data_IF_205160843008
#
_entry.id   IF_205160843008
#
_cell.length_a   1.000
_cell.length_b   1.000
_cell.length_c   1.000
_cell.angle_alpha   90.00
_cell.angle_beta   90.00
_cell.angle_gamma   90.00
#
_symmetry.space_group_name_H-M   'P 1'
#
loop_
_entity.id
_entity.type
_entity.pdbx_description
1 polymer ?
#
# COMPACT_ATOMS: atom_id res chain seq x y z
N UNK A 1 -115.82 10.52 26.51
CA UNK A 1 -116.67 11.73 26.48
C UNK A 1 -116.19 12.34 27.45
N UNK A 2 -115.43 13.45 27.49
CA UNK A 2 -115.31 14.86 28.47
C UNK A 2 -113.89 15.54 27.76
N UNK A 3 -114.04 16.41 27.11
CA UNK A 3 -113.08 17.60 26.64
C UNK A 3 -112.87 18.32 28.03
N UNK A 4 -110.96 18.35 28.65
CA UNK A 4 -110.88 20.14 29.29
C UNK A 4 -109.75 20.51 28.88
N UNK A 5 -109.54 21.79 28.75
CA UNK A 5 -108.69 22.63 27.59
C UNK A 5 -107.66 23.41 28.74
N UNK A 6 -106.46 23.41 27.76
CA UNK A 6 -105.50 24.48 28.37
C UNK A 6 -104.62 24.76 29.20
N UNK A 7 -103.42 24.78 29.03
CA UNK A 7 -102.49 26.03 29.13
C UNK A 7 -101.03 26.23 28.11
N UNK A 8 -101.01 27.29 27.32
CA UNK A 8 -99.83 27.53 26.63
C UNK A 8 -98.77 27.69 27.58
N UNK A 9 -97.17 27.26 27.03
CA UNK A 9 -96.50 28.63 26.85
C UNK A 9 -94.90 28.47 26.05
N UNK A 10 -94.69 28.56 25.34
CA UNK A 10 -93.65 29.00 23.84
C UNK A 10 -92.39 29.53 24.89
N UNK A 11 -90.94 28.10 24.46
CA UNK A 11 -89.81 29.48 24.94
C UNK A 11 -89.21 28.23 23.24
N UNK A 12 -88.48 29.31 22.62
CA UNK A 12 -87.24 28.78 21.23
C UNK A 12 -85.75 28.18 21.50
N UNK A 13 -85.45 27.67 20.53
CA UNK A 13 -84.09 26.88 20.29
C UNK A 13 -83.91 27.99 19.58
N UNK A 14 -82.67 28.76 20.30
CA UNK A 14 -81.79 29.41 19.39
C UNK A 14 -79.95 29.43 19.22
N UNK A 15 -79.42 28.65 18.31
CA UNK A 15 -78.83 28.11 17.28
C UNK A 15 -77.71 29.11 17.33
N UNK A 16 -76.68 28.45 18.16
CA UNK A 16 -75.55 30.05 18.09
C UNK A 16 -73.84 29.42 17.51
N UNK A 17 -73.94 29.46 16.23
CA UNK A 17 -72.44 29.79 15.35
C UNK A 17 -71.42 30.33 16.14
N UNK A 18 -70.50 29.90 16.41
CA UNK A 18 -69.11 31.21 16.66
C UNK A 18 -67.99 31.12 15.75
N UNK A 19 -67.92 32.06 15.22
CA UNK A 19 -66.36 32.07 14.60
C UNK A 19 -65.37 32.92 15.51
N UNK A 20 -64.47 32.91 15.79
CA UNK A 20 -63.50 33.62 16.35
C UNK A 20 -62.29 33.55 15.97
N UNK A 21 -61.86 34.79 15.46
CA UNK A 21 -60.43 35.19 15.11
C UNK A 21 -60.11 36.28 16.01
N UNK A 22 -58.63 36.16 16.13
CA UNK A 22 -58.12 37.51 16.84
C UNK A 22 -56.98 36.80 18.18
N UNK A 23 -56.33 36.40 18.24
CA UNK A 23 -54.69 37.21 18.54
C UNK A 23 -54.44 37.57 20.05
N UNK A 24 -53.17 36.85 20.60
CA UNK A 24 -52.37 37.17 21.53
C UNK A 24 -52.48 37.19 22.87
N UNK A 25 -51.85 35.61 23.48
CA UNK A 25 -50.93 36.17 24.55
C UNK A 25 -50.23 34.73 24.72
N UNK A 26 -48.87 34.39 24.77
CA UNK A 26 -48.67 33.60 24.64
C UNK A 26 -47.99 32.52 25.78
N UNK A 27 -47.97 31.22 26.18
CA UNK A 27 -46.97 30.24 26.70
C UNK A 27 -46.80 29.04 25.76
N UNK A 28 -46.42 29.31 24.95
CA UNK A 28 -46.29 28.39 23.53
C UNK A 28 -45.20 27.58 24.16
N UNK A 29 -45.46 26.09 24.82
CA UNK A 29 -44.14 24.89 24.80
C UNK A 29 -43.58 24.76 23.65
N UNK A 30 -43.25 25.20 23.08
CA UNK A 30 -42.30 24.41 21.71
C UNK A 30 -41.34 23.63 22.25
N UNK A 31 -41.50 22.59 22.26
CA UNK A 31 -40.81 21.40 22.19
C UNK A 31 -40.25 21.23 20.91
N UNK A 32 -38.80 22.53 20.80
CA UNK A 32 -38.16 22.75 19.63
C UNK A 32 -37.24 21.15 19.35
N UNK A 33 -38.16 20.19 18.86
CA UNK A 33 -36.76 19.43 18.29
C UNK A 33 -35.70 20.07 17.22
N UNK A 34 -34.52 20.52 18.09
CA UNK A 34 -33.52 20.62 17.69
C UNK A 34 -32.77 19.35 17.04
N UNK A 35 -33.31 18.97 15.90
CA UNK A 35 -32.64 18.50 14.71
C UNK A 35 -30.98 19.16 15.17
N UNK A 36 -30.37 18.66 15.27
CA UNK A 36 -28.77 19.07 15.47
C UNK A 36 -28.47 18.94 14.17
N UNK A 37 -28.67 20.55 12.77
CA UNK A 37 -27.74 20.19 11.80
C UNK A 37 -26.24 19.42 12.27
N UNK A 38 -26.27 18.66 11.71
CA UNK A 38 -24.89 18.06 11.59
C UNK A 38 -24.57 19.02 10.79
N UNK A 39 -22.89 19.67 11.67
CA UNK A 39 -22.41 20.83 10.83
C UNK A 39 -21.65 20.12 9.65
N UNK A 40 -21.04 20.81 8.62
CA UNK A 40 -20.63 19.90 7.53
C UNK A 40 -19.46 19.10 7.66
N UNK A 41 -19.33 18.18 7.66
CA UNK A 41 -18.03 17.92 7.70
C UNK A 41 -17.20 18.02 6.72
N UNK A 42 -16.18 18.52 7.89
CA UNK A 42 -14.93 19.38 6.77
C UNK A 42 -13.70 18.10 6.83
N UNK A 43 -12.89 18.12 5.70
CA UNK A 43 -11.57 17.10 5.74
C UNK A 43 -10.82 17.21 7.14
N UNK A 44 -10.59 18.18 7.51
CA UNK A 44 -9.81 18.23 9.26
C UNK A 44 -10.48 17.66 10.00
N UNK A 45 -12.04 17.77 9.78
CA UNK A 45 -12.73 16.88 10.84
C UNK A 45 -12.53 15.50 11.03
N UNK A 46 -12.99 15.04 9.95
CA UNK A 46 -12.75 13.59 9.37
C UNK A 46 -11.39 13.07 9.75
N UNK A 47 -10.31 13.94 8.61
CA UNK A 47 -9.14 13.63 8.59
C UNK A 47 -8.12 13.94 9.50
N UNK A 48 -8.01 14.38 10.88
CA UNK A 48 -7.60 15.24 11.81
C UNK A 48 -5.82 14.48 11.71
N UNK A 49 -4.73 15.24 11.59
CA UNK A 49 -3.56 14.80 11.58
C UNK A 49 -3.31 13.57 13.05
N UNK A 50 -2.31 12.65 12.26
CA UNK A 50 -1.57 11.77 12.75
C UNK A 50 -0.88 12.00 14.21
N UNK A 51 -0.62 13.22 14.13
CA UNK A 51 -0.12 13.60 15.90
C UNK A 51 -0.68 13.93 16.68
N UNK A 52 -2.14 14.27 16.36
CA UNK A 52 -3.01 13.72 17.68
C UNK A 52 -3.51 13.34 18.16
N UNK A 53 -3.12 11.55 17.52
CA UNK A 53 -3.23 10.00 17.50
C UNK A 53 -2.13 9.95 18.94
N UNK A 54 -0.65 10.76 18.46
CA UNK A 54 0.45 10.65 19.00
C UNK A 54 0.39 10.34 20.86
N UNK A 55 -0.52 11.79 20.99
CA UNK A 55 -0.67 11.90 22.62
C UNK A 55 -1.48 10.63 23.38
N UNK A 56 -2.14 9.85 22.58
CA UNK A 56 -2.39 8.56 23.81
C UNK A 56 -1.68 7.56 23.33
N UNK A 57 -1.45 7.38 21.59
CA UNK A 57 -0.93 6.31 20.66
C UNK A 57 0.20 6.34 20.47
N UNK A 58 1.46 6.49 21.72
CA UNK A 58 3.02 7.03 21.69
C UNK A 58 3.84 6.22 20.08
N UNK A 59 3.78 4.89 20.82
CA UNK A 59 4.29 3.90 20.16
C UNK A 59 3.95 3.70 19.07
N UNK A 60 3.06 3.58 18.53
CA UNK A 60 2.11 2.86 17.34
C UNK A 60 2.28 4.18 15.89
N UNK A 61 2.44 5.73 16.70
CA UNK A 61 2.97 6.57 16.00
C UNK A 61 4.10 6.76 15.65
N UNK A 62 4.95 6.54 16.32
CA UNK A 62 6.82 6.01 16.46
C UNK A 62 7.03 5.47 14.92
N UNK A 63 6.66 3.93 15.46
CA UNK A 63 6.77 3.25 14.41
C UNK A 63 6.16 3.58 12.66
N UNK A 64 4.67 4.30 12.87
CA UNK A 64 4.06 4.96 11.49
C UNK A 64 5.01 6.22 11.11
N UNK A 65 5.44 6.67 11.92
CA UNK A 65 6.43 7.86 11.65
C UNK A 65 7.76 7.89 10.71
N UNK A 66 8.47 6.43 10.59
CA UNK A 66 9.60 5.88 10.54
C UNK A 66 8.68 4.80 9.01
N UNK A 67 7.62 4.58 9.03
CA UNK A 67 7.21 3.70 8.03
C UNK A 67 7.12 4.40 6.22
N UNK A 68 7.10 3.35 5.53
CA UNK A 68 6.77 3.53 4.29
C UNK A 68 5.24 4.59 3.88
N UNK A 69 4.79 3.92 4.42
CA UNK A 69 3.32 4.31 4.84
C UNK A 69 3.20 5.95 4.93
N UNK A 70 3.97 6.20 5.97
CA UNK A 70 3.71 7.90 6.09
C UNK A 70 4.07 8.42 5.29
N UNK A 71 5.27 7.94 3.67
CA UNK A 71 5.57 8.50 3.33
C UNK A 71 5.01 8.70 1.81
N UNK A 72 3.95 8.03 2.10
CA UNK A 72 2.88 7.48 0.62
C UNK A 72 3.07 8.74 -0.49
N UNK A 73 3.07 9.83 -0.20
CA UNK A 73 2.61 11.23 -1.02
C UNK A 73 3.84 11.99 -1.08
N UNK A 74 5.00 11.60 -0.59
CA UNK A 74 6.21 12.87 -0.25
C UNK A 74 7.24 12.23 -1.25
N UNK A 75 7.32 11.05 -1.42
CA UNK A 75 8.34 10.34 -2.42
C UNK A 75 9.04 11.23 -3.32
N UNK A 76 10.04 11.42 -4.01
CA UNK A 76 10.04 11.99 -5.14
C UNK A 76 9.87 11.22 -6.28
N UNK A 77 9.20 9.98 -6.30
CA UNK A 77 9.16 8.79 -7.18
C UNK A 77 7.99 8.99 -7.18
N UNK A 78 6.90 9.29 -6.55
CA UNK A 78 5.68 9.28 -6.58
C UNK A 78 5.18 10.67 -6.92
N UNK A 79 6.05 11.73 -6.43
CA UNK A 79 5.88 12.84 -7.41
C UNK A 79 6.16 12.90 -9.01
N UNK A 80 6.93 12.52 -9.53
CA UNK A 80 7.36 12.48 -10.65
C UNK A 80 6.15 11.60 -11.65
N UNK A 81 5.63 11.07 -10.49
CA UNK A 81 4.93 9.87 -11.30
C UNK A 81 3.30 10.51 -11.62
N UNK A 82 2.93 10.92 -10.29
CA UNK A 82 1.74 12.21 -10.18
C UNK A 82 1.75 13.41 -11.18
N UNK A 83 2.89 14.01 -11.34
CA UNK A 83 3.04 14.92 -12.19
C UNK A 83 2.85 14.55 -13.80
N UNK A 84 3.47 13.24 -14.13
CA UNK A 84 3.13 12.75 -15.52
C UNK A 84 1.57 12.41 -15.74
N UNK A 85 0.96 11.40 -14.60
CA UNK A 85 0.03 11.31 -15.18
C UNK A 85 -0.90 12.44 -14.86
N UNK A 86 -1.18 13.35 -14.04
CA UNK A 86 -1.90 15.02 -13.75
C UNK A 86 -1.86 15.51 -14.99
N UNK A 87 -0.18 15.83 -15.75
CA UNK A 87 0.07 16.70 -16.90
C UNK A 87 -0.69 16.15 -17.88
N UNK A 88 -0.98 14.82 -18.34
CA UNK A 88 -2.14 14.14 -19.22
C UNK A 88 -3.22 14.18 -18.88
N UNK A 89 -3.64 14.78 -18.19
CA UNK A 89 -5.48 15.50 -18.15
C UNK A 89 -5.83 14.19 -17.80
N UNK A 90 -5.46 12.98 -16.77
CA UNK A 90 -6.04 11.60 -16.22
C UNK A 90 -6.48 12.05 -14.93
N UNK A 91 -7.73 11.40 -14.36
CA UNK A 91 -8.31 10.83 -13.04
C UNK A 91 -7.49 10.77 -12.16
N UNK A 92 -6.84 12.05 -11.29
CA UNK A 92 -6.05 12.15 -10.23
C UNK A 92 -6.75 11.59 -9.29
N UNK A 93 -7.88 10.95 -8.53
CA UNK A 93 -8.41 10.26 -8.28
C UNK A 93 -7.73 8.67 -7.97
N UNK A 94 -7.50 8.07 -9.54
CA UNK A 94 -6.43 6.76 -9.33
C UNK A 94 -5.30 6.49 -8.57
N UNK A 95 -4.43 7.72 -8.48
CA UNK A 95 -3.50 7.55 -7.44
C UNK A 95 -3.95 7.70 -6.20
N UNK A 96 -4.90 9.20 -6.06
CA UNK A 96 -5.09 9.27 -4.44
C UNK A 96 -6.12 8.44 -3.72
N UNK A 97 -6.85 7.52 -4.22
CA UNK A 97 -7.62 6.14 -4.02
C UNK A 97 -6.73 5.52 -2.88
N UNK A 98 -5.57 5.73 -3.07
CA UNK A 98 -4.47 4.38 -2.34
C UNK A 98 -3.76 5.43 -1.56
N UNK A 99 -3.39 6.33 -2.16
CA UNK A 99 -2.50 7.36 -1.80
C UNK A 99 -2.40 8.51 -0.79
N UNK A 100 -3.85 8.93 -0.82
CA UNK A 100 -4.60 10.05 0.08
C UNK A 100 -6.09 9.40 -0.11
N UNK A 101 -6.30 8.65 0.54
CA UNK A 101 -7.93 7.82 0.34
C UNK A 101 -8.83 8.60 1.08
N UNK A 102 -9.00 9.80 1.70
CA UNK A 102 -9.42 11.19 2.22
C UNK A 102 -10.08 11.83 0.88
N UNK A 103 -9.92 11.43 -0.52
CA UNK A 103 -10.60 11.80 -1.76
C UNK A 103 -11.61 10.90 -2.12
N UNK A 104 -11.67 9.45 -0.93
CA UNK A 104 -12.84 9.12 -1.51
C UNK A 104 -13.87 9.64 -0.80
N UNK A 105 -13.82 10.44 0.22
CA UNK A 105 -14.83 11.17 0.94
C UNK A 105 -15.27 12.57 0.41
N UNK A 106 -14.36 13.37 0.13
CA UNK A 106 -13.79 14.52 -0.54
C UNK A 106 -13.66 14.66 -1.80
N UNK A 107 -14.12 14.11 -3.21
CA UNK A 107 -13.33 14.19 -4.11
C UNK A 107 -12.82 15.40 -4.90
N UNK A 108 -14.01 16.15 -4.51
CA UNK A 108 -13.52 17.72 -4.84
C UNK A 108 -12.74 18.57 -4.96
N UNK A 109 -11.52 17.59 -3.62
CA UNK A 109 -10.15 17.95 -3.02
C UNK A 109 -9.15 17.61 -4.03
N UNK A 110 -9.32 16.53 -4.71
CA UNK A 110 -8.52 16.30 -5.80
C UNK A 110 -7.39 16.75 -6.44
N UNK A 111 -7.76 17.63 -7.20
CA UNK A 111 -6.81 18.89 -7.89
C UNK A 111 -6.26 19.92 -7.15
N UNK A 112 -6.55 20.09 -5.60
CA UNK A 112 -5.70 21.22 -5.00
C UNK A 112 -4.90 20.08 -3.48
N UNK A 113 -5.27 19.10 -4.06
CA UNK A 113 -3.89 18.07 -3.24
C UNK A 113 -3.27 17.40 -4.06
N UNK A 114 -2.89 17.43 -5.62
CA UNK A 114 -1.94 17.09 -6.15
C UNK A 114 -1.78 18.53 -6.22
N UNK A 115 -2.01 19.62 -6.73
CA UNK A 115 -1.07 21.00 -6.19
C UNK A 115 -0.22 20.71 -5.25
N UNK A 116 -0.58 20.81 -4.34
CA UNK A 116 0.11 20.54 -2.89
C UNK A 116 0.94 19.49 -2.68
N UNK A 117 1.14 18.24 -2.77
CA UNK A 117 1.69 17.17 -3.23
C UNK A 117 3.22 17.57 -4.13
N UNK A 118 2.32 18.16 -5.19
CA UNK A 118 3.45 18.46 -5.79
C UNK A 118 4.65 19.68 -5.86
N UNK A 119 4.04 21.06 -5.51
CA UNK A 119 4.57 22.00 -4.32
C UNK A 119 5.76 21.38 -3.28
N UNK A 120 5.68 20.01 -3.09
CA UNK A 120 6.07 19.56 -2.05
C UNK A 120 6.10 20.02 -0.72
N UNK A 121 4.90 20.97 -0.24
CA UNK A 121 4.50 21.34 1.39
C UNK A 121 2.78 20.43 1.31
N UNK A 122 2.57 19.22 1.16
CA UNK A 122 0.84 19.33 1.85
C UNK A 122 0.71 19.38 3.05
N UNK A 123 -0.35 20.05 3.05
CA UNK A 123 -0.85 20.83 4.54
C UNK A 123 -1.41 19.17 5.08
N UNK A 124 -1.74 17.99 4.61
CA UNK A 124 -2.51 17.00 4.68
C UNK A 124 -1.63 15.61 4.96
N UNK A 125 -1.71 14.22 5.42
CA UNK A 125 -1.11 13.37 5.32
C UNK A 125 -1.87 12.66 4.05
N UNK A 126 -1.10 11.48 3.49
CA UNK A 126 -1.28 10.75 2.69
C UNK A 126 -2.32 9.82 3.20
N UNK A 127 -1.42 8.21 3.47
CA UNK A 127 -2.40 7.57 4.31
C UNK A 127 -1.87 7.71 6.25
N UNK A 128 -2.05 8.06 6.35
CA UNK A 128 -2.33 8.84 8.09
C UNK A 128 -2.80 7.34 8.70
N UNK A 129 -3.24 7.65 10.34
CA UNK A 129 -3.74 6.97 10.96
C UNK A 129 -5.17 6.78 11.17
N UNK A 130 -5.83 7.87 10.53
CA UNK A 130 -7.58 8.11 10.53
C UNK A 130 -7.72 7.42 8.64
N UNK A 131 -6.77 7.43 8.16
CA UNK A 131 -7.03 7.15 6.59
C UNK A 131 -7.07 5.84 6.70
N UNK A 132 -6.57 4.57 7.97
CA UNK A 132 -6.75 3.23 7.74
C UNK A 132 -7.60 2.99 8.93
N UNK A 133 -8.07 3.19 9.95
CA UNK A 133 -8.67 3.75 10.72
C UNK A 133 -10.05 4.06 10.93
N UNK A 134 -10.91 4.49 9.89
CA UNK A 134 -11.77 4.94 8.77
C UNK A 134 -12.69 3.70 7.95
N UNK A 135 -11.33 2.72 7.62
CA UNK A 135 -11.92 1.79 6.43
C UNK A 135 -13.20 1.37 7.17
N UNK A 136 -14.15 0.78 6.88
CA UNK A 136 -15.57 -0.02 7.49
C UNK A 136 -15.43 -1.60 6.40
N UNK A 137 -14.80 -0.93 5.19
CA UNK A 137 -14.89 -2.55 4.59
C UNK A 137 -14.48 -2.39 3.17
N UNK A 138 -13.94 -3.20 2.67
CA UNK A 138 -12.82 -3.82 1.24
C UNK A 138 -13.91 -4.31 0.34
N UNK A 139 -14.26 -4.11 -0.52
CA UNK A 139 -15.29 -4.72 -1.14
C UNK A 139 -14.73 -5.67 -2.46
N UNK A 140 -13.75 -6.97 -2.18
CA UNK A 140 -13.30 -7.82 -2.40
C UNK A 140 -14.51 -8.68 -3.94
N UNK A 141 -14.69 -7.53 -4.56
CA UNK A 141 -15.49 -8.26 -5.78
C UNK A 141 -14.93 -9.05 -6.97
N UNK A 142 -14.93 -10.57 -7.40
CA UNK A 142 -14.12 -10.43 -8.71
C UNK A 142 -14.95 -9.71 -9.88
N UNK A 143 -15.74 -8.92 -9.64
CA UNK A 143 -16.57 -7.91 -10.44
C UNK A 143 -16.27 -6.24 -10.91
N UNK A 144 -15.46 -6.23 -8.97
CA UNK A 144 -14.72 -4.96 -9.88
C UNK A 144 -14.19 -4.38 -10.78
N UNK A 145 -14.31 -3.54 -12.29
CA UNK A 145 -14.04 -3.87 -13.66
C UNK A 145 -11.98 -3.96 -13.67
N UNK A 146 -12.09 -4.71 -14.68
CA UNK A 146 -10.79 -5.08 -14.72
C UNK A 146 -9.68 -3.80 -14.63
N UNK A 147 -8.66 -4.26 -13.29
CA UNK A 147 -7.78 -2.82 -13.37
C UNK A 147 -7.71 -2.12 -12.22
N UNK A 148 -7.44 -2.48 -10.77
CA UNK A 148 -8.03 -1.06 -10.30
C UNK A 148 -7.72 -1.55 -8.89
N UNK A 149 -8.05 -1.17 -8.14
CA UNK A 149 -8.15 -1.74 -6.60
C UNK A 149 -9.41 -1.72 -6.19
N UNK A 150 -9.77 -2.75 -4.97
CA UNK A 150 -11.20 -2.88 -5.12
C UNK A 150 -11.38 -1.65 -4.09
N UNK A 151 -12.56 -1.30 -4.26
CA UNK A 151 -13.25 -0.20 -3.86
C UNK A 151 -13.27 -0.10 -1.88
N UNK A 152 -13.19 0.82 -1.23
CA UNK A 152 -12.82 0.99 0.02
C UNK A 152 -13.87 1.86 0.66
N UNK A 153 -14.80 1.24 1.82
CA UNK A 153 -15.70 2.25 2.32
C UNK A 153 -15.27 2.47 3.31
N UNK A 154 -15.26 3.83 3.23
CA UNK A 154 -15.30 4.85 4.40
C UNK A 154 -15.82 4.91 5.43
N UNK A 155 -16.30 5.13 6.63
CA UNK A 155 -16.94 5.80 7.78
C UNK A 155 -16.55 6.94 8.14
N UNK A 156 -17.00 8.14 7.53
CA UNK A 156 -16.89 9.65 8.23
C UNK A 156 -17.29 9.56 9.74
N UNK A 157 -16.88 9.88 10.28
CA UNK A 157 -17.42 10.44 12.05
C UNK A 157 -16.28 9.95 13.49
N UNK A 158 -17.29 9.71 14.51
CA UNK A 158 -16.00 9.45 15.84
C UNK A 158 -15.83 7.97 15.75
N UNK A 159 -16.23 7.11 15.30
CA UNK A 159 -16.15 6.35 14.90
C UNK A 159 -14.84 5.79 14.65
N UNK A 160 -13.75 4.75 15.56
CA UNK A 160 -12.39 4.46 15.11
C UNK A 160 -12.46 3.21 15.16
N UNK A 161 -12.29 2.01 13.74
CA UNK A 161 -12.38 0.96 13.90
C UNK A 161 -10.41 0.20 14.22
N UNK A 162 -10.61 -1.00 14.66
CA UNK A 162 -9.33 -1.56 15.04
C UNK A 162 -9.67 -3.33 15.65
N UNK A 163 -8.19 -3.62 15.65
CA UNK A 163 -8.73 -5.38 16.15
C UNK A 163 -8.68 -5.89 17.32
N UNK A 164 -8.95 -5.20 18.10
CA UNK A 164 -9.10 -5.85 19.34
C UNK A 164 -10.51 -5.57 19.79
N UNK A 165 -11.15 -6.17 20.98
CA UNK A 165 -12.66 -6.66 21.28
C UNK A 165 -12.89 -6.22 22.26
N UNK A 166 -11.67 -5.76 23.37
CA UNK A 166 -11.50 -5.32 24.48
C UNK A 166 -11.16 -4.24 24.87
N UNK A 167 -11.43 -3.46 24.08
CA UNK A 167 -10.60 -1.58 23.67
C UNK A 167 -11.39 -1.03 24.89
N UNK A 168 -10.65 0.16 25.47
CA UNK A 168 -11.25 0.77 26.22
C UNK A 168 -11.93 2.00 25.52
N UNK A 169 -13.41 2.61 26.52
CA UNK A 169 -13.86 3.66 26.12
C UNK A 169 -12.87 5.05 26.22
N UNK A 170 -13.47 5.80 25.12
CA UNK A 170 -12.48 7.23 25.28
C UNK A 170 -13.21 8.64 24.90
N UNK A 171 -12.88 9.29 25.36
CA UNK A 171 -13.76 10.41 25.40
C UNK A 171 -13.09 11.39 24.06
N UNK A 172 -12.31 10.85 23.37
CA UNK A 172 -11.85 11.40 22.39
C UNK A 172 -12.20 11.18 20.73
N UNK A 173 -12.39 9.62 21.07
CA UNK A 173 -13.27 8.92 19.71
C UNK A 173 -13.85 7.85 20.39
N UNK A 174 -14.68 7.28 19.68
CA UNK A 174 -15.42 6.13 19.31
C UNK A 174 -14.54 4.84 19.31
N UNK A 175 -14.57 3.66 19.51
CA UNK A 175 -13.64 2.47 19.33
C UNK A 175 -14.72 1.45 18.54
N UNK A 176 -14.51 0.54 18.21
CA UNK A 176 -14.74 0.05 17.76
C UNK A 176 -14.15 -1.59 16.91
N UNK A 177 -14.22 -2.86 17.36
CA UNK A 177 -13.62 -3.87 16.78
C UNK A 177 -14.42 -4.01 14.99
N UNK A 178 -13.33 -4.18 14.51
CA UNK A 178 -13.61 -4.70 12.68
C UNK A 178 -12.41 -5.75 12.88
N UNK A 179 -13.26 -6.74 12.05
CA UNK A 179 -12.51 -8.04 11.93
C UNK A 179 -11.33 -7.93 10.62
N UNK A 180 -11.63 -6.76 9.60
CA UNK A 180 -11.27 -6.54 8.88
C UNK A 180 -9.67 -6.28 8.98
N UNK A 181 -9.48 -5.49 10.32
CA UNK A 181 -8.31 -5.35 10.65
C UNK A 181 -6.96 -6.72 10.97
N UNK A 182 -7.91 -7.39 11.21
CA UNK A 182 -6.85 -8.79 11.53
C UNK A 182 -6.79 -9.45 9.86
N UNK A 183 -7.27 -9.11 8.39
CA UNK A 183 -7.14 -9.67 7.42
C UNK A 183 -6.39 -9.17 6.59
N UNK A 184 -6.21 -9.86 5.35
CA UNK A 184 -5.17 -8.75 3.98
C UNK A 184 -6.02 -7.96 3.38
N UNK A 185 -7.27 -8.64 3.47
CA UNK A 185 -8.48 -7.59 2.46
C UNK A 185 -7.70 -5.76 2.80
N UNK A 186 -8.00 -5.54 4.35
CA UNK A 186 -7.34 -4.13 4.69
C UNK A 186 -6.35 -3.60 3.78
N UNK A 187 -5.18 -4.72 3.58
CA UNK A 187 -3.88 -4.02 2.84
C UNK A 187 -4.59 -4.36 1.05
N UNK A 188 -5.12 -4.82 1.14
CA UNK A 188 -5.42 -5.37 -0.85
C UNK A 188 -6.21 -4.41 -1.00
N UNK A 189 -6.68 -3.52 -0.59
CA UNK A 189 -7.36 -2.03 -0.86
C UNK A 189 -6.98 -1.00 -1.43
N UNK A 190 -5.37 -1.35 -1.10
CA UNK A 190 -4.41 -0.61 -1.88
C UNK A 190 -3.48 -1.26 -2.46
N UNK A 191 -2.87 -2.56 -2.34
CA UNK A 191 -1.60 -3.55 -2.46
C UNK A 191 -2.33 -4.52 -3.84
N UNK A 192 -3.43 -4.71 -4.08
CA UNK A 192 -4.24 -5.51 -5.19
C UNK A 192 -4.09 -4.82 -6.56
N UNK A 193 -3.02 -3.94 -6.83
CA UNK A 193 -2.93 -2.86 -7.96
C UNK A 193 -2.60 -4.16 -9.32
N UNK A 194 -3.51 -3.50 -9.94
CA UNK A 194 -3.20 -4.02 -11.59
C UNK A 194 -3.18 -2.62 -12.90
N UNK A 195 -2.20 -2.61 -13.47
CA UNK A 195 -3.13 -1.02 -14.45
C UNK A 195 -3.90 -1.32 -14.77
N UNK A 196 -4.52 -0.51 -15.06
CA UNK A 196 -5.91 -0.28 -15.77
C UNK A 196 -6.10 -0.59 -17.31
N UNK A 197 -6.68 -1.52 -17.61
CA UNK A 197 -7.02 -2.50 -18.14
C UNK A 197 -6.07 -3.43 -18.78
N UNK A 198 -5.24 -4.02 -17.27
CA UNK A 198 -4.12 -5.28 -17.52
C UNK A 198 -4.22 -5.57 -16.56
N UNK A 199 -5.15 -6.34 -16.16
CA UNK A 199 -5.54 -7.01 -14.76
C UNK A 199 -4.73 -8.51 -14.54
N UNK A 200 -4.53 -9.04 -15.33
CA UNK A 200 -3.43 -10.47 -15.54
C UNK A 200 -2.41 -9.67 -14.92
N UNK A 201 -2.08 -8.47 -14.82
CA UNK A 201 -0.53 -7.88 -13.97
C UNK A 201 -0.54 -7.49 -13.06
N UNK A 202 -1.48 -8.42 -12.28
CA UNK A 202 -1.77 -7.94 -10.47
C UNK A 202 -0.39 -8.41 -9.87
N UNK A 203 -0.25 -7.24 -8.98
CA UNK A 203 1.59 -7.30 -7.85
C UNK A 203 1.18 -8.46 -7.06
N UNK A 204 0.40 -8.29 -6.27
CA UNK A 204 0.47 -9.48 -5.00
C UNK A 204 0.94 -11.30 -6.02
N UNK A 205 0.09 -11.09 -6.52
CA UNK A 205 -0.34 -12.39 -7.72
C UNK A 205 -1.43 -13.61 -6.48
N UNK A 206 -0.81 -14.97 -6.95
CA UNK A 206 -1.79 -15.72 -6.07
C UNK A 206 -1.91 -15.96 -4.44
N UNK A 207 -1.54 -14.55 -3.90
CA UNK A 207 -1.55 -15.02 -2.46
C UNK A 207 -2.34 -16.22 -1.87
N UNK A 208 -3.35 -15.87 -2.13
CA UNK A 208 -4.77 -16.86 -1.33
C UNK A 208 -4.37 -18.60 -1.51
N UNK A 209 -3.46 -18.54 -2.65
CA UNK A 209 -3.05 -20.32 -2.82
C UNK A 209 -1.50 -20.16 -2.27
N UNK A 210 -0.85 -20.15 -1.51
CA UNK A 210 0.57 -19.82 -1.42
C UNK A 210 0.11 -20.68 0.56
N UNK A 211 1.40 -21.33 0.43
CA UNK A 211 1.70 -22.00 1.63
C UNK A 211 1.47 -21.11 3.36
N UNK A 212 1.35 -19.69 3.07
CA UNK A 212 1.44 -18.78 3.85
C UNK A 212 -0.31 -18.57 4.60
N UNK A 213 -0.75 -17.99 3.59
CA UNK A 213 -2.07 -17.95 3.35
C UNK A 213 -3.19 -19.13 3.78
N UNK A 214 -2.73 -20.74 3.28
CA UNK A 214 -3.14 -21.46 3.76
C UNK A 214 -3.36 -21.92 5.29
N UNK A 215 -1.95 -21.09 5.90
CA UNK A 215 -1.41 -21.96 7.68
C UNK A 215 -2.21 -20.33 7.98
N UNK A 216 -2.77 -19.52 7.71
CA UNK A 216 -3.75 -18.35 8.36
C UNK A 216 -3.13 -17.52 8.48
N UNK A 217 -1.73 -17.13 8.02
CA UNK A 217 -0.79 -15.68 7.88
C UNK A 217 -1.77 -14.96 6.77
N UNK A 218 -1.41 -13.63 7.58
CA UNK A 218 -2.06 -12.79 6.93
C UNK A 218 -0.78 -11.55 6.38
N UNK A 219 -1.31 -10.47 5.68
CA UNK A 219 -0.53 -9.62 5.41
C UNK A 219 0.58 -8.59 6.46
N UNK A 220 -0.35 -8.63 7.45
CA UNK A 220 -0.06 -8.46 8.97
C UNK A 220 1.11 -9.29 9.85
N UNK A 221 1.02 -10.19 9.45
CA UNK A 221 2.23 -10.78 10.13
C UNK A 221 3.51 -10.66 10.21
N UNK A 222 3.59 -10.33 8.76
CA UNK A 222 5.33 -9.90 8.26
C UNK A 222 5.29 -8.67 8.35
N UNK A 223 4.39 -8.12 8.06
CA UNK A 223 4.48 -6.67 7.70
C UNK A 223 4.13 -5.80 8.73
N UNK A 224 3.51 -6.08 9.79
CA UNK A 224 3.04 -5.26 11.04
C UNK A 224 3.06 -6.21 12.30
N UNK A 225 4.92 -6.67 12.29
CA UNK A 225 5.35 -7.76 13.54
C UNK A 225 4.40 -7.14 14.72
N UNK A 226 3.92 -7.85 15.56
CA UNK A 226 3.29 -7.99 16.82
C UNK A 226 4.48 -8.05 17.78
N UNK A 227 4.17 -6.39 19.08
CA UNK A 227 4.87 -6.45 19.78
C UNK A 227 4.34 -6.36 21.27
N UNK A 228 4.83 -6.82 22.37
CA UNK A 228 4.09 -6.31 23.58
C UNK A 228 4.04 -5.28 24.47
N UNK A 229 2.85 -4.46 24.33
CA UNK A 229 2.99 -3.03 25.04
C UNK A 229 1.29 -2.75 25.17
N UNK A 230 0.93 -1.63 25.66
CA UNK A 230 0.03 -0.97 25.76
C UNK A 230 -0.53 -0.03 24.38
N UNK A 231 -1.94 -0.63 23.86
CA UNK A 231 -2.10 0.42 22.18
C UNK A 231 -2.25 2.17 22.42
N UNK A 232 -2.36 2.45 24.20
CA UNK A 232 -2.80 3.54 24.30
C UNK A 232 -2.33 3.72 25.71
N UNK A 233 -2.26 5.18 26.05
CA UNK A 233 -2.10 5.32 27.74
C UNK A 233 -2.86 5.07 28.51
N UNK A 234 -2.70 4.45 29.49
CA UNK A 234 -3.98 3.73 30.37
C UNK A 234 -4.28 2.87 29.98
N UNK A 235 -4.07 2.07 29.16
CA UNK A 235 -4.56 0.82 28.31
C UNK A 235 -3.41 -0.54 29.50
N UNK A 236 -4.42 -1.43 28.94
CA UNK A 236 -3.66 -2.81 29.57
C UNK A 236 -2.76 -3.01 28.36
N UNK A 237 -1.20 -4.11 28.81
CA UNK A 237 -0.43 -4.54 28.01
C UNK A 237 -0.92 -5.38 27.55
N UNK A 238 -0.40 -5.90 25.82
CA UNK A 238 -1.26 -7.36 25.08
C UNK A 238 -0.54 -6.98 23.84
N UNK A 239 -0.54 -8.11 23.08
CA UNK A 239 -0.08 -8.11 21.95
C UNK A 239 -0.99 -7.51 20.65
N UNK A 240 0.38 -6.35 20.52
CA UNK A 240 -0.43 -5.01 19.42
C UNK A 240 0.44 -5.28 18.60
N UNK A 241 0.12 -5.21 17.21
CA UNK A 241 0.20 -4.76 15.88
C UNK A 241 1.25 -3.57 15.60
N UNK A 242 2.57 -3.86 15.67
CA UNK A 242 3.25 -2.80 14.88
C UNK A 242 3.49 -1.87 13.66
N UNK A 243 3.15 -0.74 13.75
CA UNK A 243 2.68 0.42 12.41
C UNK A 243 4.00 0.51 11.63
N UNK A 244 5.06 -0.35 11.81
CA UNK A 244 6.26 -0.06 11.07
C UNK A 244 6.04 -0.10 9.52
N UNK A 245 5.45 -0.72 9.20
CA UNK A 245 4.55 -1.62 8.16
C UNK A 245 5.99 -1.69 7.20
N UNK A 246 6.60 -2.79 8.12
CA UNK A 246 8.18 -3.19 7.10
C UNK A 246 8.10 -3.61 5.87
N UNK A 247 8.45 -2.77 4.62
CA UNK A 247 9.01 -3.84 3.49
C UNK A 247 10.00 -3.15 2.67
N UNK A 248 10.89 -2.09 3.47
CA UNK A 248 12.24 -1.93 2.88
C UNK A 248 13.56 -1.99 3.62
N UNK A 249 13.20 -3.04 5.07
CA UNK A 249 13.74 -3.40 5.98
C UNK A 249 15.05 -4.14 5.30
N UNK A 250 16.18 -4.06 5.60
CA UNK A 250 17.41 -4.82 5.36
C UNK A 250 17.59 -6.19 5.93
N UNK A 251 17.20 -5.88 7.06
CA UNK A 251 16.96 -7.51 7.80
C UNK A 251 15.79 -8.06 7.34
N UNK A 252 14.54 -7.54 7.19
CA UNK A 252 13.56 -8.27 6.16
C UNK A 252 13.51 -8.74 5.07
N UNK A 253 14.47 -8.07 3.97
CA UNK A 253 14.75 -8.62 2.67
C UNK A 253 16.04 -9.27 3.13
N UNK A 254 16.86 -9.74 3.44
CA UNK A 254 17.64 -10.93 4.19
C UNK A 254 16.91 -12.41 3.87
N UNK A 255 15.65 -12.19 4.64
CA UNK A 255 14.86 -13.33 4.45
C UNK A 255 13.83 -13.32 3.72
N UNK A 256 13.90 -12.80 2.92
CA UNK A 256 12.89 -13.06 1.90
C UNK A 256 13.38 -13.79 0.38
N UNK A 257 14.82 -14.07 0.36
CA UNK A 257 14.89 -14.81 -0.63
C UNK A 257 16.06 -15.81 -0.14
N UNK A 258 16.09 -17.11 -1.12
CA UNK A 258 17.66 -17.95 -0.06
C UNK A 258 18.21 -18.26 -1.53
N UNK A 259 19.41 -17.80 -1.71
CA UNK A 259 20.30 -18.39 -3.11
C UNK A 259 21.15 -19.24 -2.77
N UNK A 260 21.43 -19.95 -3.89
CA UNK A 260 22.21 -21.44 -4.33
C UNK A 260 22.84 -21.34 -5.60
N UNK A 261 24.15 -21.82 -5.86
CA UNK A 261 24.41 -22.44 -7.07
C UNK A 261 25.66 -23.91 -7.11
N UNK A 262 25.38 -24.09 -8.24
CA UNK A 262 26.21 -25.37 -8.99
C UNK A 262 26.93 -24.78 -9.88
N UNK A 263 28.50 -25.05 -9.99
CA UNK A 263 29.14 -24.69 -10.88
C UNK A 263 29.42 -26.07 -11.87
N UNK A 264 29.62 -25.88 -13.15
CA UNK A 264 29.99 -27.41 -14.19
C UNK A 264 31.49 -26.52 -14.74
N UNK A 265 32.74 -26.82 -14.47
CA UNK A 265 33.97 -26.30 -15.32
C UNK A 265 33.72 -27.24 -16.30
N UNK A 266 33.73 -26.59 -17.93
CA UNK A 266 34.26 -27.38 -18.59
C UNK A 266 35.36 -27.22 -19.96
N UNK A 267 36.20 -27.27 -19.32
CA UNK A 267 37.67 -26.97 -20.23
C UNK A 267 37.48 -25.61 -20.01
N UNK A 268 37.80 -24.66 -21.24
CA UNK A 268 37.53 -23.20 -21.62
C UNK A 268 36.51 -22.46 -21.16
N UNK A 269 35.77 -23.44 -20.90
CA UNK A 269 33.93 -22.48 -20.66
C UNK A 269 33.72 -23.14 -18.81
N UNK A 270 33.12 -22.17 -18.30
CA UNK A 270 32.41 -22.59 -17.08
C UNK A 270 30.82 -22.46 -17.25
N UNK A 271 29.74 -23.22 -16.50
CA UNK A 271 28.46 -23.42 -16.44
C UNK A 271 28.22 -23.10 -15.13
N UNK A 272 27.56 -21.73 -15.01
CA UNK A 272 26.88 -21.97 -13.50
C UNK A 272 25.36 -21.63 -13.36
N UNK A 273 24.73 -22.79 -12.75
CA UNK A 273 23.34 -22.93 -12.36
C UNK A 273 23.13 -22.34 -11.03
N UNK A 274 22.56 -20.99 -10.84
CA UNK A 274 21.98 -20.00 -10.24
C UNK A 274 20.04 -20.71 -9.84
N UNK A 275 20.07 -21.35 -8.28
CA UNK A 275 19.01 -21.22 -8.19
C UNK A 275 18.31 -19.78 -6.71
N UNK A 276 17.10 -19.32 -7.29
CA UNK A 276 16.64 -18.12 -6.94
C UNK A 276 15.46 -18.55 -5.75
N UNK A 277 15.48 -18.55 -4.49
CA UNK A 277 14.10 -19.11 -4.16
C UNK A 277 13.27 -18.07 -3.42
N UNK A 278 12.30 -17.81 -3.87
CA UNK A 278 11.33 -16.85 -3.21
C UNK A 278 10.59 -17.04 -2.17
N UNK A 279 10.96 -17.23 -1.04
CA UNK A 279 10.43 -17.10 0.69
C UNK A 279 9.02 -16.45 0.73
N UNK A 280 9.06 -15.25 0.08
CA UNK A 280 7.91 -15.05 0.57
C UNK A 280 6.95 -15.30 -0.10
N UNK A 281 5.75 -15.43 -0.05
CA UNK A 281 3.92 -15.95 -0.17
C UNK A 281 3.33 -14.80 -1.35
N UNK A 282 4.28 -13.77 -2.09
CA UNK A 282 3.34 -13.04 -3.05
C UNK A 282 4.69 -12.43 -4.24
N UNK A 283 4.64 -12.36 -5.04
CA UNK A 283 5.29 -11.73 -6.17
C UNK A 283 6.42 -11.24 -5.89
N UNK A 284 7.55 -10.93 -6.49
CA UNK A 284 8.60 -10.10 -6.13
C UNK A 284 9.44 -9.16 -7.45
N UNK A 285 9.14 -8.36 -7.78
CA UNK A 285 8.75 -6.97 -6.92
C UNK A 285 7.36 -6.81 -7.11
N UNK A 286 6.82 -7.00 -6.04
CA UNK A 286 5.15 -6.70 -5.68
C UNK A 286 4.52 -5.53 -5.61
N UNK A 287 5.70 -4.37 -6.14
CA UNK A 287 5.14 -3.11 -5.83
C UNK A 287 4.63 -2.24 -7.25
N UNK A 288 3.48 -1.56 -7.43
CA UNK A 288 3.10 -0.40 -7.89
C UNK A 288 3.75 0.81 -7.84
N UNK A 289 4.72 1.40 -9.04
CA UNK A 289 4.47 0.82 -10.03
C UNK A 289 5.39 0.36 -10.85
N UNK A 290 5.03 -0.77 -12.22
CA UNK A 290 5.21 -1.72 -12.65
C UNK A 290 6.88 -1.52 -12.76
N UNK A 291 7.32 -0.79 -12.92
CA UNK A 291 8.76 -0.43 -12.95
C UNK A 291 9.72 -0.88 -12.07
N UNK A 292 9.59 -1.22 -10.69
CA UNK A 292 9.96 -2.03 -9.83
C UNK A 292 11.07 -3.15 -10.68
N UNK A 293 11.85 -3.56 -10.36
CA UNK A 293 12.79 -4.35 -10.53
C UNK A 293 13.66 -4.82 -9.73
N UNK A 294 13.70 -6.14 -9.90
CA UNK A 294 14.90 -6.84 -9.00
C UNK A 294 15.79 -7.81 -9.95
N UNK A 295 17.07 -7.47 -9.73
CA UNK A 295 17.74 -8.78 -10.66
C UNK A 295 18.84 -9.24 -9.99
N UNK A 296 19.39 -10.67 -10.62
CA UNK A 296 20.65 -11.49 -10.03
C UNK A 296 21.88 -10.70 -10.69
N UNK A 297 22.16 -10.25 -9.70
CA UNK A 297 24.04 -9.99 -10.38
C UNK A 297 24.95 -11.62 -10.22
N UNK A 298 25.81 -11.36 -10.99
CA UNK A 298 26.89 -12.51 -11.03
C UNK A 298 27.96 -11.85 -11.06
N UNK A 299 29.48 -12.14 -10.14
CA UNK A 299 30.18 -11.32 -10.78
C UNK A 299 31.25 -12.56 -10.36
N UNK A 300 32.27 -12.92 -11.53
CA UNK A 300 33.18 -13.85 -11.27
C UNK A 300 34.61 -13.92 -11.19
N UNK A 301 35.72 -13.71 -10.04
CA UNK A 301 37.07 -13.10 -9.82
C UNK A 301 37.98 -14.44 -10.32
N UNK A 302 38.84 -13.98 -10.44
CA UNK A 302 40.00 -14.97 -11.30
C UNK A 302 40.91 -14.81 -10.20
N UNK A 303 42.32 -14.71 -10.39
CA UNK A 303 43.49 -14.67 -9.76
C UNK A 303 43.30 -13.51 -8.72
N UNK A 304 43.93 -12.95 -7.90
CA UNK A 304 44.26 -11.89 -7.30
C UNK A 304 42.84 -10.84 -7.37
N UNK A 305 41.75 -11.75 -7.08
CA UNK A 305 40.04 -11.18 -7.09
C UNK A 305 40.33 -10.30 -8.10
N UNK A 306 40.83 -10.37 -9.44
CA UNK A 306 40.91 -9.38 -10.59
C UNK A 306 39.09 -9.69 -11.00
N UNK A 307 38.52 -8.94 -11.20
CA UNK A 307 37.20 -9.48 -12.08
C UNK A 307 37.01 -9.72 -13.27
N UNK A 308 36.47 -11.12 -13.65
CA UNK A 308 36.84 -11.70 -15.20
C UNK A 308 35.65 -11.20 -15.75
N UNK A 309 34.31 -11.91 -15.29
CA UNK A 309 33.24 -11.75 -15.29
C UNK A 309 31.98 -11.31 -15.10
N UNK A 310 30.82 -10.75 -15.27
CA UNK A 310 29.93 -9.91 -14.61
C UNK A 310 29.25 -10.07 -15.47
N UNK A 311 27.61 -10.58 -15.09
CA UNK A 311 26.00 -10.64 -15.33
C UNK A 311 24.99 -10.29 -15.34
N UNK A 312 23.80 -9.96 -15.48
CA UNK A 312 22.74 -9.38 -14.68
C UNK A 312 21.56 -9.87 -15.42
N UNK A 313 20.59 -10.58 -14.74
CA UNK A 313 19.33 -11.37 -14.75
C UNK A 313 18.32 -10.08 -14.40
N UNK A 314 17.38 -9.85 -15.16
CA UNK A 314 16.01 -8.94 -14.73
C UNK A 314 14.97 -9.77 -14.59
N UNK A 315 14.32 -9.47 -13.32
CA UNK A 315 13.11 -9.85 -13.06
C UNK A 315 12.14 -8.62 -12.80
N UNK A 316 11.06 -8.49 -13.27
CA UNK A 316 10.30 -7.59 -13.86
C UNK A 316 9.02 -7.55 -14.99
N UNK A 317 8.01 -6.53 -14.99
CA UNK A 317 7.25 -6.57 -16.03
C UNK A 317 7.60 -5.54 -17.08
N UNK A 318 7.51 -6.06 -18.15
CA UNK A 318 7.26 -5.08 -19.51
C UNK A 318 5.82 -5.13 -19.98
N UNK A 319 5.44 -3.55 -20.63
CA UNK A 319 4.11 -3.74 -21.07
C UNK A 319 4.15 -2.89 -22.35
N UNK A 320 3.92 -3.20 -23.27
CA UNK A 320 3.54 -2.34 -24.40
C UNK A 320 2.28 -1.12 -24.20
N UNK A 321 2.44 0.41 -24.48
CA UNK A 321 1.37 1.06 -25.06
C UNK A 321 0.48 0.88 -25.80
N UNK A 322 -0.63 1.83 -26.31
CA UNK A 322 -1.49 2.01 -27.21
C UNK A 322 -1.44 1.79 -28.56
N UNK A 323 0.29 2.29 -28.93
CA UNK A 323 0.98 2.55 -29.93
C UNK A 323 1.87 1.25 -30.30
N UNK A 324 1.97 -0.04 -29.40
CA UNK A 324 2.86 -1.34 -29.50
C UNK A 324 4.33 -0.69 -28.99
N UNK A 325 4.88 0.24 -28.13
CA UNK A 325 6.19 0.58 -27.61
C UNK A 325 6.25 0.17 -26.31
N UNK A 326 7.31 -0.26 -25.81
CA UNK A 326 7.30 -0.69 -24.65
C UNK A 326 7.43 0.86 -23.87
N UNK A 327 6.89 0.29 -22.39
CA UNK A 327 6.59 1.37 -21.68
C UNK A 327 6.61 0.86 -20.35
N UNK A 328 7.35 1.16 -19.10
CA UNK A 328 7.36 1.04 -17.91
C UNK A 328 6.30 2.52 -16.75
N UNK A 329 5.22 3.20 -17.73
CA UNK A 329 4.59 3.91 -17.43
C UNK A 329 3.07 2.77 -16.64
N UNK A 330 2.45 2.73 -15.83
CA UNK A 330 1.39 1.64 -15.47
C UNK A 330 0.09 2.49 -15.98
N UNK A 331 0.03 3.81 -16.10
CA UNK A 331 -1.05 4.31 -16.53
C UNK A 331 -0.90 4.59 -18.64
N UNK A 332 -0.03 4.07 -19.28
CA UNK A 332 0.37 3.83 -20.60
C UNK A 332 0.21 2.45 -21.24
N UNK A 333 0.22 1.48 -19.81
CA UNK A 333 0.41 0.32 -20.28
C UNK A 333 -1.26 0.00 -21.16
N UNK A 334 -1.31 -1.04 -21.77
CA UNK A 334 -2.39 -1.71 -22.31
C UNK A 334 -2.27 -2.80 -22.43
N UNK A 335 -1.18 -3.59 -22.76
CA UNK A 335 -0.99 -4.89 -22.50
C UNK A 335 0.76 -5.42 -22.07
N UNK A 336 0.22 -6.44 -21.05
CA UNK A 336 1.30 -7.12 -20.85
C UNK A 336 2.52 -7.56 -21.89
N UNK A 337 3.83 -7.19 -22.09
CA UNK A 337 4.94 -8.06 -22.82
C UNK A 337 5.68 -8.85 -22.12
N UNK A 338 5.90 -8.64 -21.23
CA UNK A 338 6.57 -9.94 -20.57
C UNK A 338 6.57 -10.11 -19.12
N UNK A 339 6.27 -10.88 -18.42
CA UNK A 339 6.65 -10.90 -16.91
C UNK A 339 7.21 -12.12 -16.54
N UNK A 340 8.25 -11.56 -16.47
CA UNK A 340 9.87 -12.39 -15.33
C UNK A 340 9.94 -12.66 -13.74
N UNK A 341 8.96 -11.45 -12.95
CA UNK A 341 8.49 -11.21 -11.60
C UNK A 341 8.80 -12.86 -10.91
N UNK A 342 9.36 -12.44 -9.69
CA UNK A 342 9.59 -14.11 -9.09
C UNK A 342 8.16 -14.06 -8.00
N UNK A 343 7.66 -15.33 -8.94
CA UNK A 343 6.75 -15.53 -8.35
C UNK A 343 6.61 -15.86 -7.01
N UNK A 344 5.25 -16.15 -6.34
CA UNK A 344 5.05 -16.49 -4.77
C UNK A 344 5.26 -18.20 -4.61
N UNK A 345 6.65 -18.26 -3.44
CA UNK A 345 6.85 -19.34 -3.50
C UNK A 345 7.66 -19.94 -4.10
N UNK A 346 7.99 -19.79 -5.48
CA UNK A 346 9.14 -20.26 -6.47
C UNK A 346 10.16 -20.18 -6.36
N UNK A 347 10.92 -21.44 -6.87
CA UNK A 347 12.43 -21.68 -7.10
C UNK A 347 12.56 -21.14 -8.70
N UNK A 348 13.34 -20.34 -8.89
CA UNK A 348 13.77 -19.94 -10.05
C UNK A 348 15.18 -20.78 -10.58
N UNK A 349 15.54 -21.34 -11.92
CA UNK A 349 16.70 -21.77 -12.10
C UNK A 349 17.43 -20.96 -13.38
N UNK A 350 17.80 -20.13 -12.69
CA UNK A 350 18.98 -19.52 -13.95
C UNK A 350 20.32 -20.35 -14.51
N UNK A 351 20.62 -20.01 -15.49
CA UNK A 351 21.97 -21.09 -16.61
C UNK A 351 23.09 -19.46 -16.73
N UNK A 352 24.04 -19.41 -16.57
CA UNK A 352 25.35 -18.84 -17.10
C UNK A 352 26.42 -19.38 -17.71
N UNK A 353 26.95 -18.45 -18.60
CA UNK A 353 27.85 -19.74 -19.50
C UNK A 353 28.45 -18.44 -19.33
N UNK A 354 30.20 -18.70 -18.86
CA UNK A 354 31.17 -18.13 -18.95
C UNK A 354 32.80 -18.39 -19.01
N UNK A 355 33.63 -17.87 -19.74
CA UNK A 355 34.96 -18.33 -19.97
C UNK A 355 35.81 -18.48 -18.28
N UNK A 356 36.13 -19.61 -18.39
CA UNK A 356 36.85 -19.94 -17.21
C UNK A 356 38.07 -19.34 -16.69
N UNK A 357 38.38 -18.85 -15.82
CA UNK A 357 39.14 -17.85 -15.27
C UNK A 357 40.62 -18.21 -15.81
N UNK A 358 41.78 -17.74 -16.64
CA UNK A 358 42.79 -18.78 -16.64
C UNK A 358 43.58 -18.40 -15.73
N UNK A 359 44.72 -19.64 -15.80
CA UNK A 359 46.08 -19.49 -15.10
C UNK A 359 45.63 -19.30 -13.62
N UNK A 360 44.59 -20.00 -13.45
CA UNK A 360 44.34 -20.03 -11.55
C UNK A 360 44.03 -21.78 -10.92
N UNK A 361 43.63 -22.16 -10.17
CA UNK A 361 43.46 -23.12 -9.52
C UNK A 361 41.84 -23.20 -8.89
N UNK A 362 41.78 -22.24 -9.38
CA UNK A 362 40.01 -21.53 -8.61
C UNK A 362 39.62 -20.07 -8.88
N UNK A 363 38.63 -20.42 -8.95
CA UNK A 363 37.92 -18.75 -9.00
C UNK A 363 36.68 -18.48 -7.90
N UNK A 364 36.60 -17.10 -7.78
CA UNK A 364 35.68 -17.12 -6.78
C UNK A 364 33.96 -16.58 -7.36
N UNK A 365 32.94 -17.20 -7.04
CA UNK A 365 31.86 -16.79 -7.64
C UNK A 365 30.99 -16.00 -6.46
N UNK A 366 30.67 -14.69 -6.81
CA UNK A 366 29.48 -13.83 -5.83
C UNK A 366 27.95 -14.08 -6.79
N UNK A 367 26.96 -14.08 -5.88
CA UNK A 367 25.97 -14.00 -6.94
C UNK A 367 24.83 -13.26 -5.62
N UNK A 368 24.50 -12.48 -6.21
CA UNK A 368 23.83 -11.22 -5.34
C UNK A 368 22.47 -10.76 -5.85
N UNK A 369 21.26 -10.43 -4.84
CA UNK A 369 19.83 -9.67 -5.90
C UNK A 369 19.82 -8.37 -5.12
N UNK A 370 19.14 -7.75 -6.04
CA UNK A 370 19.15 -6.43 -5.62
C UNK A 370 17.84 -5.79 -5.92
N UNK A 371 17.29 -4.97 -5.51
CA UNK A 371 16.32 -4.07 -6.04
C UNK A 371 16.62 -2.86 -6.87
N UNK A 372 16.48 -3.06 -8.42
CA UNK A 372 17.05 -1.58 -9.30
C UNK A 372 16.58 0.04 -8.66
N UNK A 373 17.63 0.77 -9.17
CA UNK A 373 17.35 1.97 -8.83
C UNK A 373 16.29 2.97 -10.19
N UNK A 374 15.88 4.40 -9.39
CA UNK A 374 15.77 5.27 -10.54
C UNK A 374 17.12 5.03 -11.43
N UNK A 375 16.74 5.23 -12.86
CA UNK A 375 17.99 5.35 -13.92
C UNK A 375 18.60 3.68 -14.14
N UNK A 376 17.98 2.94 -13.67
CA UNK A 376 18.95 1.83 -13.98
C UNK A 376 18.16 0.73 -15.11
N UNK A 377 16.39 1.04 -14.79
CA UNK A 377 15.53 0.96 -15.72
C UNK A 377 14.83 1.67 -16.04
N UNK A 378 15.04 3.18 -15.96
CA UNK A 378 13.90 4.35 -16.40
C UNK A 378 14.91 5.17 -17.53
N UNK A 379 13.99 5.59 -18.18
CA UNK A 379 14.56 6.26 -19.29
C UNK A 379 15.19 7.30 -18.54
N UNK A 380 16.47 8.53 -19.09
CA UNK A 380 17.04 9.32 -18.15
C UNK A 380 16.00 10.57 -18.28
N UNK A 381 14.83 10.59 -19.23
CA UNK A 381 13.84 11.77 -18.83
C UNK A 381 13.71 11.40 -17.45
N UNK A 382 13.26 10.64 -17.20
CA UNK A 382 12.26 10.08 -15.90
C UNK A 382 13.30 10.55 -14.73
N UNK A 383 14.20 9.66 -14.59
CA UNK A 383 15.45 9.94 -13.75
C UNK A 383 15.94 11.30 -13.51
N UNK A 384 15.50 11.69 -14.06
CA UNK A 384 15.83 13.31 -14.37
C UNK A 384 14.44 14.40 -13.41
N UNK A 385 13.39 14.00 -14.14
CA UNK A 385 11.85 13.93 -13.35
C UNK A 385 12.28 13.68 -11.71
N UNK A 386 12.23 12.31 -11.23
CA UNK A 386 13.04 12.21 -10.09
C UNK A 386 13.84 12.88 -9.50
N UNK A 387 14.85 13.05 -10.03
CA UNK A 387 16.03 14.57 -9.40
C UNK A 387 15.61 15.44 -8.99
N UNK A 388 14.38 16.07 -9.96
CA UNK A 388 13.93 17.37 -9.54
C UNK A 388 13.15 17.97 -8.63
N UNK A 389 12.37 16.59 -7.64
CA UNK A 389 11.48 16.51 -6.56
C UNK A 389 12.44 16.09 -5.26
N UNK A 390 13.88 16.14 -6.10
CA UNK A 390 14.70 16.10 -4.14
C UNK A 390 15.57 17.07 -4.04
N UNK A 391 16.30 17.80 -2.99
CA UNK A 391 17.12 18.64 -2.93
C UNK A 391 18.27 18.39 -2.97
N UNK A 392 18.76 16.43 -3.41
CA UNK A 392 19.59 16.65 -3.70
C UNK A 392 19.82 15.27 -5.10
N UNK A 393 19.10 16.46 -5.97
CA UNK A 393 19.13 15.25 -7.09
C UNK A 393 19.78 13.83 -7.39
N UNK A 394 20.60 13.43 -8.33
CA UNK A 394 20.86 12.24 -8.27
C UNK A 394 21.91 11.25 -7.71
N UNK A 395 22.24 11.99 -6.11
CA UNK A 395 22.19 12.13 -5.21
C UNK A 395 21.63 11.44 -3.80
N UNK A 396 20.26 11.54 -4.32
CA UNK A 396 19.00 11.50 -3.30
C UNK A 396 18.94 9.84 -3.24
N UNK A 397 19.06 9.16 -1.55
CA UNK A 397 18.93 7.89 -1.18
C UNK A 397 18.47 7.35 -2.77
N UNK A 398 17.11 7.66 -3.02
CA UNK A 398 16.39 6.67 -3.95
C UNK A 398 17.06 6.24 -5.63
N UNK A 399 18.17 7.07 -5.81
CA UNK A 399 18.91 6.86 -6.78
C UNK A 399 19.73 5.35 -6.31
N UNK A 400 20.30 4.98 -5.00
CA UNK A 400 21.02 4.05 -4.53
C UNK A 400 20.59 2.68 -4.99
N UNK A 401 21.31 2.01 -4.93
CA UNK A 401 20.85 0.14 -5.37
C UNK A 401 20.50 -0.29 -3.93
N UNK A 402 19.35 -1.07 -3.50
CA UNK A 402 19.89 -1.57 -2.65
C UNK A 402 19.68 -3.53 -2.65
N UNK A 403 20.65 -4.18 -1.84
CA UNK A 403 21.16 -5.41 -2.27
C UNK A 403 19.77 -5.99 -0.98
N UNK A 404 19.33 -7.02 -1.41
CA UNK A 404 17.99 -7.94 -0.67
C UNK A 404 19.13 -9.65 -0.23
N UNK A 405 20.18 -9.45 -0.86
CA UNK A 405 20.89 -10.58 -0.64
C UNK A 405 21.91 -10.91 -1.35
N UNK A 406 23.20 -11.42 -0.90
CA UNK A 406 24.24 -11.88 -1.54
C UNK A 406 24.70 -13.81 -1.08
N UNK A 407 25.51 -14.25 -1.92
CA UNK A 407 25.76 -15.87 -1.40
C UNK A 407 27.47 -15.80 -2.39
N UNK A 408 28.48 -16.18 -1.82
CA UNK A 408 30.19 -15.85 -2.37
C UNK A 408 30.38 -17.85 -1.72
N UNK A 409 31.37 -18.08 -3.04
CA UNK A 409 31.60 -19.07 -2.58
C UNK A 409 33.24 -19.17 -3.79
N UNK A 410 33.99 -20.68 -3.52
CA UNK A 410 35.25 -20.42 -4.57
C UNK A 410 35.33 -21.58 -5.23
N UNK A 411 35.21 -21.92 -6.55
CA UNK A 411 35.47 -23.20 -7.02
C UNK A 411 36.10 -23.45 -7.75
N UNK A 412 36.81 -24.37 -7.49
CA UNK A 412 38.33 -25.22 -8.00
C UNK A 412 37.94 -26.00 -9.64
N UNK A 413 39.35 -24.97 -10.12
CA UNK A 413 39.28 -25.76 -12.04
C UNK A 413 39.52 -27.58 -11.72
N UNK A 414 40.11 -27.96 -10.88
CA UNK A 414 40.05 -29.07 -11.50
C UNK A 414 39.48 -30.33 -10.95
N UNK A 415 38.32 -29.68 -9.72
CA UNK A 415 36.97 -30.59 -9.55
C UNK A 415 35.57 -30.26 -9.71
N UNK A 416 35.23 -29.48 -10.34
CA UNK A 416 34.04 -28.42 -10.21
C UNK A 416 33.15 -28.27 -9.21
N UNK A 417 34.00 -28.78 -7.71
CA UNK A 417 33.83 -28.77 -6.67
C UNK A 417 33.50 -27.12 -6.08
N UNK A 418 31.94 -26.61 -5.54
CA UNK A 418 32.28 -25.82 -5.07
C UNK A 418 32.91 -25.74 -2.96
N UNK A 419 33.78 -24.81 -2.58
CA UNK A 419 33.32 -24.66 -1.21
C UNK A 419 33.00 -22.73 -0.71
N UNK A 420 32.23 -23.23 0.11
CA UNK A 420 31.27 -22.04 0.65
C UNK A 420 32.59 -21.21 1.46
N UNK A 421 31.99 -20.02 1.15
CA UNK A 421 32.89 -18.98 1.98
C UNK A 421 32.20 -17.89 2.32
N UNK A 422 32.46 -16.97 3.78
CA UNK A 422 31.41 -15.91 4.08
C UNK A 422 31.92 -15.09 2.91
N UNK A 423 31.39 -13.94 1.91
CA UNK A 423 31.62 -12.62 1.60
C UNK A 423 32.49 -12.23 2.80
N UNK A 424 33.43 -11.38 1.42
CA UNK A 424 34.78 -10.76 2.50
C UNK A 424 34.13 -9.07 3.67
#
# INVERSE_FOLDING_TARGET
MRVIVARTQRVKIFVVGLTVLGLLSGVGWFQGTFAKEDAPLTPEKVFPASSKCKKCHIRASEEYDESVIARAIVTPTFRAMLEDYAGKGKDKRYCLNCHAPQTVVFPDLADTMVKQILSGDPTFEGVGCIQCHLIKSVEVNPTTKPGGPPPMKLEPGRTVFGGYKDYLESKAHDSQYLDLFKKSDLCLACHSLAPPGVPEAEAVGNWKNTKAAKEGKTCQTCHMPQGFDASANEEKKRDIAGHEFNGKSPALRKQAFDLDYDTEVQGAQTKLTVKVKNLVPHNVPTSHPIWNEVYLQIVIRGRNLTEVYRDKRAYARTFTDAKGNKTLMDHDAVKLAEDTVLKADETRVETFTFPTPPNTPSFDVEISLHYATPGERWTEAFAKRVASFTMKGHNDPVFKTSEITVRCGNTKVSDGKLMKKPCG
#
